data_IF_623904172327
#
_entry.id   IF_623904172327
#
_cell.length_a   1.000
_cell.length_b   1.000
_cell.length_c   1.000
_cell.angle_alpha   90.00
_cell.angle_beta   90.00
_cell.angle_gamma   90.00
#
_symmetry.space_group_name_H-M   'P 1'
#
loop_
_entity.id
_entity.type
_entity.pdbx_description
1 polymer ?
#
# COMPACT_ATOMS: atom_id res chain seq x y z
N UNK A 1 3.57 24.52 -1.28
CA UNK A 1 4.27 23.84 -1.89
C UNK A 1 4.08 22.99 -2.79
N UNK A 2 4.68 22.68 -4.11
CA UNK A 2 4.19 21.89 -5.33
C UNK A 2 4.73 20.72 -4.77
N UNK A 3 4.17 19.61 -5.44
CA UNK A 3 4.22 18.31 -4.97
C UNK A 3 5.32 17.68 -4.92
N UNK A 4 5.76 17.32 -6.48
CA UNK A 4 7.08 17.59 -6.77
C UNK A 4 8.50 18.07 -5.97
N UNK A 5 8.34 18.72 -5.39
CA UNK A 5 9.28 19.81 -4.81
C UNK A 5 9.27 18.71 -3.45
N UNK A 6 8.05 18.57 -2.84
CA UNK A 6 8.40 17.94 -1.20
C UNK A 6 8.62 16.55 -1.44
N UNK A 7 7.97 15.52 -2.66
CA UNK A 7 8.85 14.47 -2.96
C UNK A 7 10.30 14.22 -3.29
N UNK A 8 10.74 15.53 -4.11
CA UNK A 8 12.36 15.44 -3.76
C UNK A 8 13.00 15.76 -2.35
N UNK A 9 12.62 16.26 -1.99
CA UNK A 9 13.10 16.71 -0.51
C UNK A 9 12.75 15.85 0.24
N UNK A 10 11.78 14.63 0.16
CA UNK A 10 11.16 12.98 0.93
C UNK A 10 12.64 12.12 0.47
N UNK A 11 12.45 12.15 -0.93
CA UNK A 11 13.23 11.11 -1.32
C UNK A 11 14.93 11.08 -0.66
N UNK A 12 15.30 12.88 -0.93
CA UNK A 12 16.63 12.73 -0.90
C UNK A 12 17.10 12.58 0.59
N UNK A 13 16.29 13.04 1.94
CA UNK A 13 15.88 12.47 3.41
C UNK A 13 16.19 10.96 3.23
N UNK A 14 15.07 10.48 2.80
CA UNK A 14 14.42 8.77 3.37
C UNK A 14 15.54 7.71 2.16
N UNK A 15 16.53 8.73 1.44
CA UNK A 15 17.04 7.66 0.49
C UNK A 15 17.61 6.63 1.47
N UNK A 16 18.48 5.89 2.22
CA UNK A 16 19.08 5.12 2.75
C UNK A 16 17.46 4.14 3.27
N UNK A 17 16.86 4.63 3.38
CA UNK A 17 15.52 3.81 3.97
C UNK A 17 14.99 3.05 3.00
N UNK A 18 14.62 4.00 1.68
CA UNK A 18 14.10 3.01 0.87
C UNK A 18 14.94 2.83 0.25
N UNK A 19 16.49 2.25 -0.13
CA UNK A 19 17.36 1.83 -0.48
C UNK A 19 17.27 0.09 0.31
N UNK A 20 17.01 0.19 1.41
CA UNK A 20 17.27 -0.36 2.87
C UNK A 20 16.18 -1.40 2.73
N UNK A 21 14.62 -1.00 2.36
CA UNK A 21 13.41 -1.59 1.96
C UNK A 21 13.59 -2.27 1.01
N UNK A 22 14.18 -1.84 -0.41
CA UNK A 22 14.43 -2.74 -1.72
C UNK A 22 15.07 -3.71 -1.43
N UNK A 23 16.10 -3.47 -0.80
CA UNK A 23 17.32 -4.80 -0.55
C UNK A 23 16.64 -5.80 0.31
N UNK A 24 15.77 -5.40 1.45
CA UNK A 24 15.19 -6.75 2.28
C UNK A 24 13.68 -7.40 1.13
N UNK A 25 13.20 -6.50 0.36
CA UNK A 25 12.35 -7.12 -0.67
C UNK A 25 13.39 -8.19 -1.25
N UNK A 26 14.05 -8.07 -1.69
CA UNK A 26 14.87 -8.87 -2.59
C UNK A 26 15.61 -10.09 -1.52
N UNK A 27 15.77 -9.83 -0.43
CA UNK A 27 16.30 -10.70 0.59
C UNK A 27 15.44 -11.58 0.92
N UNK A 28 13.96 -11.47 1.16
CA UNK A 28 13.04 -12.05 1.49
C UNK A 28 12.43 -12.99 0.29
N UNK A 29 12.36 -12.30 -0.33
CA UNK A 29 12.08 -13.01 -2.46
C UNK A 29 12.68 -13.92 -2.71
N UNK A 30 13.79 -13.61 -2.13
CA UNK A 30 15.42 -14.34 -2.93
C UNK A 30 15.19 -15.77 -2.11
N UNK A 31 15.10 -15.84 -0.64
CA UNK A 31 15.03 -16.66 0.50
C UNK A 31 13.79 -17.76 0.24
N UNK A 32 12.62 -16.89 0.12
CA UNK A 32 11.13 -17.62 -0.51
C UNK A 32 11.00 -18.34 -1.33
N UNK A 33 12.05 -18.29 -3.30
CA UNK A 33 12.24 -18.75 -4.07
C UNK A 33 12.68 -19.72 -4.16
N UNK A 34 14.22 -19.90 -3.33
CA UNK A 34 15.14 -21.01 -3.25
C UNK A 34 14.23 -22.22 -2.16
N UNK A 35 13.39 -21.45 -1.07
CA UNK A 35 12.71 -22.70 -0.13
C UNK A 35 11.76 -23.20 -0.70
N UNK A 36 10.93 -22.29 -1.27
CA UNK A 36 9.67 -23.27 -2.21
C UNK A 36 9.70 -23.85 -3.54
N UNK A 37 11.02 -23.47 -4.06
CA UNK A 37 11.05 -24.12 -5.77
C UNK A 37 10.36 -23.35 -6.73
N UNK A 38 9.98 -22.10 -6.33
CA UNK A 38 8.89 -21.86 -7.11
C UNK A 38 9.36 -21.32 -8.53
N UNK A 39 10.85 -20.86 -8.60
CA UNK A 39 11.55 -20.96 -9.88
C UNK A 39 11.40 -21.88 -10.87
N UNK A 40 11.03 -23.45 -10.46
CA UNK A 40 10.77 -24.29 -11.26
C UNK A 40 9.17 -24.52 -12.37
N UNK A 41 8.45 -23.79 -11.70
CA UNK A 41 7.30 -23.05 -12.82
C UNK A 41 6.88 -22.12 -12.86
N UNK A 42 7.09 -21.09 -13.54
CA UNK A 42 7.03 -19.90 -13.84
C UNK A 42 5.43 -19.55 -13.57
N UNK A 43 4.61 -20.37 -14.45
CA UNK A 43 3.38 -20.10 -14.12
C UNK A 43 3.15 -20.12 -12.72
N UNK A 44 3.14 -21.08 -11.86
CA UNK A 44 2.89 -21.47 -10.85
C UNK A 44 3.09 -20.10 -9.95
N UNK A 45 4.57 -19.56 -10.01
CA UNK A 45 5.31 -18.15 -9.86
C UNK A 45 4.27 -17.02 -9.33
N UNK A 46 3.57 -16.46 -11.00
CA UNK A 46 2.66 -15.69 -11.13
C UNK A 46 1.57 -15.59 -10.16
N UNK A 47 0.81 -16.79 -10.43
CA UNK A 47 -0.09 -17.46 -9.83
C UNK A 47 -0.34 -17.58 -8.43
N UNK A 48 1.02 -17.86 -7.62
CA UNK A 48 0.87 -17.69 -6.26
C UNK A 48 0.91 -16.10 -5.92
N UNK A 49 1.45 -15.36 -6.33
CA UNK A 49 1.31 -14.38 -5.91
C UNK A 49 -0.01 -12.64 -6.39
N UNK A 50 -0.41 -13.88 -6.96
CA UNK A 50 -1.85 -13.38 -7.50
C UNK A 50 -3.20 -13.83 -6.54
N UNK A 51 -2.78 -14.90 -5.44
CA UNK A 51 -3.44 -15.30 -4.60
C UNK A 51 -4.02 -17.00 -4.61
N UNK A 52 -3.40 -17.32 -5.61
CA UNK A 52 -4.06 -18.93 -6.13
C UNK A 52 -4.75 -19.36 -7.20
N UNK A 53 -4.84 -20.51 -7.43
CA UNK A 53 -6.61 -20.53 -7.93
C UNK A 53 -6.80 -22.29 -7.39
N UNK A 54 -7.95 -22.38 -8.14
CA UNK A 54 -8.64 -23.83 -8.05
C UNK A 54 -7.45 -24.84 -7.95
N UNK A 55 -6.59 -24.45 -8.71
CA UNK A 55 -5.33 -25.76 -9.17
C UNK A 55 -4.18 -25.18 -8.23
N UNK A 56 -3.62 -23.81 -8.09
CA UNK A 56 -2.70 -23.93 -6.92
C UNK A 56 -2.97 -23.34 -6.00
N UNK A 57 -3.24 -23.76 -4.89
CA UNK A 57 -3.76 -23.40 -3.14
C UNK A 57 -2.57 -22.44 -2.46
N UNK A 58 -3.09 -21.62 -1.80
CA UNK A 58 -2.30 -21.12 -0.96
C UNK A 58 -1.55 -21.43 -0.11
N UNK A 59 0.11 -21.95 0.28
CA UNK A 59 0.47 -22.00 1.08
C UNK A 59 1.09 -21.13 2.28
N UNK A 60 1.00 -21.17 3.07
CA UNK A 60 1.21 -20.51 4.25
C UNK A 60 2.36 -20.03 4.04
N UNK A 61 3.46 -20.49 3.54
CA UNK A 61 4.83 -19.77 2.91
C UNK A 61 4.04 -18.13 1.76
N UNK A 62 3.53 -18.18 1.02
CA UNK A 62 2.95 -17.58 0.18
C UNK A 62 2.68 -16.53 1.14
N UNK A 63 1.32 -16.60 1.96
CA UNK A 63 1.13 -15.89 2.64
C UNK A 63 2.08 -14.92 3.83
N UNK A 64 2.80 -15.55 4.15
CA UNK A 64 3.94 -14.74 5.50
C UNK A 64 4.71 -14.05 4.41
N UNK A 65 4.89 -14.89 3.06
CA UNK A 65 5.90 -13.71 1.86
C UNK A 65 5.23 -12.37 1.42
N UNK A 66 3.65 -12.78 1.44
CA UNK A 66 3.23 -11.14 1.10
C UNK A 66 2.90 -10.37 2.39
N UNK A 67 2.65 -11.32 3.36
CA UNK A 67 2.82 -10.13 4.87
C UNK A 67 3.90 -9.64 5.16
N UNK A 68 5.04 -9.91 5.09
CA UNK A 68 6.64 -9.45 5.10
C UNK A 68 6.51 -8.42 4.02
N UNK A 69 6.45 -8.38 2.35
CA UNK A 69 6.68 -7.69 1.98
C UNK A 69 5.59 -6.52 2.15
N UNK A 70 4.28 -6.21 1.99
CA UNK A 70 3.73 -5.17 2.77
C UNK A 70 4.27 -4.59 4.05
N UNK A 71 4.44 -5.52 5.25
CA UNK A 71 5.16 -5.02 6.25
C UNK A 71 6.49 -4.13 5.82
N UNK A 72 7.20 -4.60 4.56
CA UNK A 72 8.58 -3.64 4.71
C UNK A 72 7.79 -2.65 4.07
N UNK A 73 6.43 -2.33 3.30
CA UNK A 73 6.04 -1.31 2.25
C UNK A 73 5.43 -0.25 3.88
N UNK A 74 4.58 -0.84 4.99
CA UNK A 74 4.65 0.06 5.78
C UNK A 74 5.23 0.20 6.82
N UNK A 75 6.44 -0.33 6.78
CA UNK A 75 7.18 0.13 7.88
C UNK A 75 8.18 1.51 7.28
N UNK A 76 8.24 1.15 6.17
CA UNK A 76 8.96 2.64 5.41
C UNK A 76 8.15 3.84 5.14
N UNK A 77 7.01 3.92 4.55
CA UNK A 77 5.55 4.71 4.24
C UNK A 77 5.82 5.36 6.02
N UNK A 78 5.67 4.65 6.82
CA UNK A 78 5.14 4.87 8.52
C UNK A 78 6.33 5.88 8.96
N UNK A 79 7.65 5.67 8.74
CA UNK A 79 8.40 6.01 9.53
C UNK A 79 8.62 7.37 8.65
N UNK A 80 8.06 7.29 7.44
CA UNK A 80 8.37 9.27 6.75
C UNK A 80 6.99 10.07 7.42
N UNK A 81 6.19 9.11 7.37
CA UNK A 81 4.82 9.68 8.11
C UNK A 81 5.03 10.30 9.32
N UNK A 82 5.58 9.47 10.35
CA UNK A 82 5.98 9.86 11.54
C UNK A 82 7.09 10.92 11.53
N UNK A 83 8.58 10.80 11.07
CA UNK A 83 9.31 11.98 11.12
C UNK A 83 8.66 13.26 10.34
N UNK A 84 8.18 13.31 9.49
CA UNK A 84 7.54 14.26 8.86
C UNK A 84 6.83 14.89 9.64
N UNK A 85 5.55 14.01 10.53
CA UNK A 85 4.88 14.93 11.41
C UNK A 85 5.29 15.50 12.75
N UNK A 86 6.49 15.11 13.19
CA UNK A 86 6.92 15.34 14.05
C UNK A 86 8.05 16.80 13.94
N UNK A 87 9.12 16.33 12.66
CA UNK A 87 10.22 17.71 12.41
C UNK A 87 9.86 18.35 11.58
N UNK A 88 8.61 18.34 10.44
CA UNK A 88 8.26 19.23 9.57
C UNK A 88 6.73 20.16 9.46
N UNK A 89 5.80 19.68 10.32
CA UNK A 89 4.50 19.60 10.57
C UNK A 89 4.91 20.94 11.72
N UNK A 90 5.72 20.52 12.35
CA UNK A 90 5.72 21.92 13.73
C UNK A 90 6.57 23.19 12.79
N UNK A 91 7.54 23.09 11.99
CA UNK A 91 8.40 23.75 11.20
C UNK A 91 7.99 24.65 10.26
N UNK A 92 6.61 23.59 9.46
CA UNK A 92 6.18 24.19 8.37
C UNK A 92 4.87 25.02 8.98
N UNK A 93 3.85 24.47 10.11
CA UNK A 93 3.51 25.46 10.47
C UNK A 93 3.26 26.56 11.03
N UNK A 94 4.51 27.06 11.51
CA UNK A 94 4.92 28.26 12.00
C UNK A 94 5.21 29.43 10.59
N UNK A 95 5.49 28.68 9.69
CA UNK A 95 5.51 29.09 8.24
C UNK A 95 4.80 29.33 6.71
N UNK A 96 3.91 28.28 6.83
CA UNK A 96 3.32 28.68 6.01
C UNK A 96 1.50 28.85 6.54
N UNK A 97 1.39 30.21 4.94
CA UNK A 97 -0.32 30.64 5.25
C UNK A 97 -1.49 29.56 4.90
N UNK A 98 -1.05 28.49 3.91
CA UNK A 98 -2.71 27.34 3.75
C UNK A 98 -1.89 26.03 4.43
N UNK A 99 -2.03 26.03 5.20
CA UNK A 99 -2.08 24.37 6.21
C UNK A 99 -2.68 23.07 5.10
N UNK A 100 -3.71 23.53 4.72
CA UNK A 100 -5.11 22.57 3.66
C UNK A 100 -4.37 22.35 3.10
N UNK A 101 -3.66 23.29 2.09
CA UNK A 101 -2.47 22.95 0.74
C UNK A 101 -1.41 22.27 0.84
N UNK A 102 -0.56 22.00 2.37
CA UNK A 102 0.04 21.51 2.78
C UNK A 102 0.18 20.43 2.64
N UNK A 103 -1.13 19.64 4.01
CA UNK A 103 -1.35 18.45 3.90
C UNK A 103 -1.94 17.60 3.03
N UNK A 104 -2.82 18.16 2.00
CA UNK A 104 -2.97 17.94 0.44
C UNK A 104 -1.75 17.27 -0.43
N UNK A 105 -0.98 18.03 -0.18
CA UNK A 105 0.51 17.83 -0.86
C UNK A 105 1.46 17.09 -0.38
N UNK A 106 1.22 16.65 1.27
CA UNK A 106 2.46 15.46 1.98
C UNK A 106 1.51 14.70 1.71
N UNK A 107 -0.02 14.02 1.81
CA UNK A 107 -0.76 13.15 1.88
C UNK A 107 -0.19 12.36 0.17
N UNK A 108 -0.47 13.28 -0.93
CA UNK A 108 -0.21 12.84 -2.22
C UNK A 108 0.97 12.15 -2.05
N UNK A 109 2.38 12.93 -1.42
CA UNK A 109 3.51 12.09 -1.39
C UNK A 109 3.38 10.80 -0.81
N UNK A 110 3.29 10.76 0.24
CA UNK A 110 3.40 9.50 1.12
C UNK A 110 2.54 8.45 0.30
N UNK A 111 1.56 8.71 -0.22
CA UNK A 111 0.54 7.60 -1.14
C UNK A 111 1.39 7.40 -2.08
N UNK A 112 2.19 8.58 -3.03
CA UNK A 112 2.82 8.27 -4.01
C UNK A 112 4.40 7.31 -4.33
N UNK A 113 5.22 7.38 -2.55
CA UNK A 113 5.97 6.64 -2.09
C UNK A 113 5.77 5.29 -2.03
N UNK A 114 4.61 5.31 -1.29
CA UNK A 114 3.72 3.70 -1.05
C UNK A 114 3.45 2.83 -1.86
N UNK A 115 2.83 3.56 -2.71
CA UNK A 115 2.50 2.66 -4.69
C UNK A 115 3.51 2.42 -4.86
N UNK A 116 5.11 2.89 -5.06
CA UNK A 116 5.92 2.79 -5.61
C UNK A 116 6.86 1.57 -5.33
N UNK A 117 6.77 1.81 -3.75
CA UNK A 117 7.16 0.53 -2.96
C UNK A 117 6.77 -0.56 -3.19
N UNK A 118 5.39 -0.64 -3.29
CA UNK A 118 4.20 -1.85 -3.55
C UNK A 118 4.51 -2.53 -5.00
N UNK A 119 5.14 -1.36 -6.13
CA UNK A 119 4.99 -1.66 -7.93
C UNK A 119 6.49 -2.41 -7.15
N UNK A 120 7.89 -1.94 -6.47
CA UNK A 120 8.91 -2.04 -6.64
C UNK A 120 8.80 -3.54 -6.12
N UNK A 121 8.55 -3.85 -4.95
CA UNK A 121 7.98 -5.48 -4.39
C UNK A 121 7.40 -6.58 -5.05
N UNK A 122 6.36 -5.70 -6.43
CA UNK A 122 5.77 -7.15 -7.54
C UNK A 122 7.13 -7.27 -8.07
N UNK A 123 7.82 -6.18 -8.83
CA UNK A 123 8.87 -6.07 -9.88
C UNK A 123 10.01 -7.41 -8.86
N UNK A 124 10.39 -7.08 -7.76
CA UNK A 124 11.43 -7.79 -7.36
C UNK A 124 10.69 -9.42 -7.13
N UNK A 125 10.00 -9.31 -6.72
CA UNK A 125 9.08 -11.02 -6.70
C UNK A 125 9.15 -11.42 -7.79
N UNK A 126 8.62 -10.98 -8.83
CA UNK A 126 8.77 -11.48 -10.30
C UNK A 126 10.50 -11.86 -10.91
N UNK A 127 10.75 -11.11 -10.28
CA UNK A 127 12.26 -11.47 -10.66
C UNK A 127 13.23 -12.58 -10.55
N UNK A 128 12.20 -13.03 -8.96
CA UNK A 128 12.86 -14.17 -8.59
C UNK A 128 12.01 -15.84 -8.56
N UNK A 129 10.86 -15.21 -9.28
CA UNK A 129 9.70 -16.14 -9.15
C UNK A 129 9.40 -16.78 -10.65
N UNK A 130 10.23 -15.95 -11.73
CA UNK A 130 10.18 -15.77 -13.17
C UNK A 130 8.65 -14.87 -13.00
N UNK A 131 8.84 -14.67 -14.63
CA UNK A 131 7.20 -13.94 -15.25
C UNK A 131 6.93 -14.86 -16.59
N UNK A 132 5.50 -15.05 -16.57
CA UNK A 132 4.77 -15.67 -17.46
C UNK A 132 4.04 -14.85 -18.61
N UNK A 133 4.75 -14.65 -19.66
CA UNK A 133 4.07 -13.79 -20.41
C UNK A 133 2.43 -14.02 -20.91
N UNK A 134 2.09 -14.80 -21.00
CA UNK A 134 0.67 -14.95 -21.08
C UNK A 134 -0.49 -14.77 -19.75
N UNK A 135 0.18 -14.34 -18.58
CA UNK A 135 -0.20 -13.76 -17.36
C UNK A 135 -0.01 -12.49 -16.87
N UNK A 136 0.51 -11.71 -18.17
CA UNK A 136 1.00 -10.15 -18.03
C UNK A 136 -0.38 -9.34 -17.56
N UNK A 137 -1.91 -10.12 -18.69
CA UNK A 137 -2.68 -9.26 -17.85
C UNK A 137 -3.22 -9.45 -16.51
N UNK A 138 -3.29 -10.22 -16.60
CA UNK A 138 -4.10 -10.48 -15.28
C UNK A 138 -3.11 -10.34 -13.90
N UNK A 139 -1.31 -10.20 -14.10
CA UNK A 139 -0.69 -9.23 -12.98
C UNK A 139 -0.61 -8.15 -13.10
N UNK A 140 -1.08 -7.13 -14.55
CA UNK A 140 -1.16 -5.96 -14.00
C UNK A 140 -1.98 -5.77 -13.50
N UNK A 141 -3.74 -6.10 -13.83
CA UNK A 141 -5.10 -6.01 -13.24
C UNK A 141 -4.46 -6.34 -11.46
N UNK A 142 -4.01 -7.25 -11.26
CA UNK A 142 -3.56 -7.61 -9.64
C UNK A 142 -3.28 -6.31 -9.25
N UNK A 143 -2.13 -5.97 -9.77
CA UNK A 143 -1.58 -4.68 -9.59
C UNK A 143 -1.88 -3.91 -9.30
N UNK A 144 -3.18 -3.23 -10.19
CA UNK A 144 -3.84 -2.24 -9.88
C UNK A 144 -4.86 -2.12 -8.94
N UNK A 145 -5.61 -3.27 -8.87
CA UNK A 145 -6.16 -3.89 -7.28
C UNK A 145 -5.71 -3.64 -6.31
N UNK A 146 -4.64 -4.21 -6.33
CA UNK A 146 -3.11 -3.97 -5.07
C UNK A 146 -3.26 -2.71 -4.26
N UNK A 147 -2.27 -1.53 -5.82
CA UNK A 147 -2.69 -0.46 -5.48
C UNK A 147 -3.97 0.51 -5.00
N UNK A 148 -5.21 0.28 -5.26
CA UNK A 148 -6.70 0.82 -4.99
C UNK A 148 -6.34 0.61 -3.85
N UNK A 149 -6.33 -0.65 -3.25
CA UNK A 149 -6.50 -1.15 -2.08
C UNK A 149 -5.36 -0.36 -0.98
N UNK A 150 -4.70 -0.33 -1.31
CA UNK A 150 -3.22 0.28 -0.86
C UNK A 150 -3.36 2.25 -0.64
N UNK A 151 -4.31 2.42 -1.71
CA UNK A 151 -4.24 3.83 -1.31
C UNK A 151 -5.21 4.21 -0.99
N UNK A 152 -6.89 3.25 -0.41
CA UNK A 152 -8.26 3.32 0.59
C UNK A 152 -7.31 3.41 1.96
N UNK A 153 -6.16 2.33 2.09
CA UNK A 153 -5.59 1.76 3.87
C UNK A 153 -4.70 3.32 4.29
N UNK A 154 -4.19 3.73 3.07
CA UNK A 154 -3.18 5.08 3.58
C UNK A 154 -4.12 6.06 3.51
N UNK A 155 -4.89 6.44 2.78
CA UNK A 155 -6.03 7.35 3.40
C UNK A 155 -6.32 7.33 4.48
N UNK A 156 -6.97 5.97 5.46
CA UNK A 156 -7.71 6.21 6.64
C UNK A 156 -5.99 5.98 7.37
N UNK A 157 -5.26 5.39 6.84
CA UNK A 157 -4.00 5.68 7.96
C UNK A 157 -3.80 7.64 8.15
N UNK A 158 -3.51 8.21 7.37
CA UNK A 158 -3.92 9.76 7.80
C UNK A 158 -4.60 10.17 7.93
N UNK A 159 -5.97 9.95 8.01
CA UNK A 159 -7.06 10.16 8.94
C UNK A 159 -6.77 9.88 10.23
N UNK A 160 -6.90 8.44 10.56
CA UNK A 160 -6.50 8.00 12.05
C UNK A 160 -5.49 8.57 12.99
N UNK A 161 -3.82 8.77 12.03
CA UNK A 161 -2.87 9.58 12.40
C UNK A 161 -3.06 11.56 12.73
N UNK A 162 -3.49 12.14 11.71
CA UNK A 162 -3.58 13.66 11.83
C UNK A 162 -4.87 13.70 12.56
N UNK A 163 -5.97 13.04 12.55
CA UNK A 163 -7.73 13.26 12.57
C UNK A 163 -7.67 13.23 14.02
N UNK A 164 -7.35 11.80 14.17
CA UNK A 164 -7.56 11.59 15.41
C UNK A 164 -6.38 11.15 16.56
N UNK A 165 -5.17 11.51 16.35
CA UNK A 165 -4.17 11.25 17.30
C UNK A 165 -4.34 10.07 17.95
N UNK A 166 -4.76 8.63 16.76
CA UNK A 166 -4.86 7.43 17.90
C UNK A 166 -3.47 6.87 18.25
N UNK A 167 -2.90 6.74 18.75
CA UNK A 167 -1.55 5.77 19.24
C UNK A 167 -1.80 4.15 18.78
N UNK A 168 -0.80 3.96 17.96
CA UNK A 168 -1.28 2.80 17.20
C UNK A 168 -1.91 2.58 15.74
N UNK A 169 -2.17 3.74 15.42
CA UNK A 169 -3.32 4.00 14.05
C UNK A 169 -2.38 3.05 12.96
N UNK A 170 -0.94 3.08 13.23
CA UNK A 170 -0.23 2.20 12.06
C UNK A 170 -0.73 0.65 12.52
N UNK A 171 -0.36 0.28 13.72
CA UNK A 171 -0.78 -1.35 13.88
C UNK A 171 -2.29 -1.27 13.70
N UNK A 172 -3.29 -0.69 13.68
CA UNK A 172 -5.02 -1.23 13.63
C UNK A 172 -4.24 -1.51 11.95
N UNK A 173 -4.09 -0.81 10.93
CA UNK A 173 -3.96 -0.60 9.48
C UNK A 173 -3.44 -1.73 9.36
N UNK A 174 -2.22 -1.98 9.98
CA UNK A 174 -1.54 -3.27 9.56
C UNK A 174 -2.73 -4.75 9.87
N UNK A 175 -3.37 -4.11 11.12
CA UNK A 175 -4.12 -5.66 11.38
C UNK A 175 -5.17 -5.44 10.13
N UNK A 176 -5.92 -4.35 9.92
CA UNK A 176 -7.00 -4.44 8.79
C UNK A 176 -6.47 -4.93 7.38
N UNK A 177 -5.66 -4.74 6.87
CA UNK A 177 -4.70 -4.89 6.08
C UNK A 177 -4.79 -7.05 6.22
N UNK A 178 -3.83 -7.40 7.06
CA UNK A 178 -3.78 -8.83 7.55
C UNK A 178 -5.13 -9.61 7.95
N UNK A 179 -6.30 -8.77 8.27
CA UNK A 179 -7.74 -9.42 8.61
C UNK A 179 -8.07 -9.37 7.04
N UNK A 180 -7.71 -8.34 6.45
CA UNK A 180 -8.45 -8.77 4.36
C UNK A 180 -7.71 -9.62 3.70
N UNK A 181 -6.70 -10.66 4.39
CA UNK A 181 -6.16 -11.33 3.19
C UNK A 181 -6.55 -12.36 4.18
N UNK A 182 -6.79 -12.48 5.27
CA UNK A 182 -7.24 -14.05 5.81
C UNK A 182 -8.78 -14.32 5.90
N UNK A 183 -9.69 -13.20 6.78
CA UNK A 183 -10.68 -13.73 6.47
C UNK A 183 -11.88 -13.59 5.79
N UNK A 184 -13.18 -14.35 5.99
CA UNK A 184 -13.78 -13.67 5.33
C UNK A 184 -14.14 -12.80 4.72
N UNK A 185 -15.03 -12.22 5.28
CA UNK A 185 -15.81 -10.54 4.76
C UNK A 185 -14.82 -9.62 4.09
N UNK A 186 -15.02 -9.31 3.13
CA UNK A 186 -13.68 -8.62 2.50
C UNK A 186 -13.55 -7.20 3.37
N UNK A 187 -12.73 -6.26 3.58
CA UNK A 187 -12.82 -5.12 4.13
C UNK A 187 -12.50 -4.34 2.62
N UNK A 188 -13.41 -3.64 1.98
CA UNK A 188 -13.41 -3.22 0.87
C UNK A 188 -12.46 -2.34 0.72
N UNK A 189 -11.87 -1.09 1.06
CA UNK A 189 -11.03 -0.41 1.15
C UNK A 189 -9.82 -0.74 1.00
N UNK A 190 -9.24 -2.36 1.57
CA UNK A 190 -8.10 -2.96 1.82
C UNK A 190 -8.32 -4.10 0.69
N UNK A 191 -8.90 -4.15 -0.21
CA UNK A 191 -9.51 -5.36 -1.04
C UNK A 191 -8.18 -5.85 -1.72
N UNK A 192 -7.10 -6.68 -1.42
CA UNK A 192 -6.20 -6.61 -2.36
C UNK A 192 -5.55 -8.32 -2.89
N UNK A 193 -6.17 -9.31 -1.39
CA UNK A 193 -5.34 -10.53 -1.99
C UNK A 193 -5.73 -12.03 -2.07
N UNK A 194 -7.32 -12.26 -2.08
CA UNK A 194 -7.94 -13.52 -1.00
C UNK A 194 -9.56 -13.65 -2.43
N UNK A 195 -9.97 -12.33 -1.47
CA UNK A 195 -11.77 -12.77 -1.93
C UNK A 195 -11.99 -12.25 -3.05
N UNK A 196 -10.91 -11.51 -3.77
CA UNK A 196 -11.10 -10.99 -5.75
C UNK A 196 -11.24 -12.43 -6.73
N UNK A 197 -10.39 -13.18 -5.89
CA UNK A 197 -10.38 -14.35 -7.11
C UNK A 197 -12.02 -14.75 -6.59
N UNK A 198 -12.74 -14.88 -5.31
CA UNK A 198 -13.89 -15.43 -4.80
C UNK A 198 -15.09 -14.74 -5.99
N UNK A 199 -14.78 -13.36 -5.48
CA UNK A 199 -15.74 -12.66 -5.99
C UNK A 199 -15.47 -12.69 -7.30
N UNK A 200 -14.45 -12.76 -8.52
CA UNK A 200 -14.19 -12.06 -9.92
C UNK A 200 -15.49 -13.29 -10.27
N UNK A 201 -15.26 -14.69 -9.70
CA UNK A 201 -16.51 -15.67 -10.60
C UNK A 201 -18.17 -15.30 -9.80
N UNK A 202 -18.41 -14.24 -8.72
CA UNK A 202 -19.75 -14.18 -8.32
C UNK A 202 -19.90 -12.79 -9.09
N UNK A 203 -19.54 -11.45 -9.10
CA UNK A 203 -19.50 -10.07 -9.38
C UNK A 203 -18.50 -9.67 -10.47
N UNK A 204 -19.20 -9.53 -11.97
CA UNK A 204 -18.37 -9.39 -12.33
C UNK A 204 -17.36 -8.17 -12.55
N UNK A 205 -15.65 -8.29 -13.11
CA UNK A 205 -15.03 -7.63 -12.54
C UNK A 205 -15.21 -6.07 -12.28
N UNK A 206 -15.53 -5.46 -13.56
CA UNK A 206 -16.01 -3.71 -14.08
C UNK A 206 -16.71 -3.62 -12.54
N UNK A 207 -17.42 -4.00 -11.73
CA UNK A 207 -18.53 -3.58 -10.66
C UNK A 207 -17.92 -3.61 -9.35
N UNK A 208 -16.69 -4.13 -9.49
CA UNK A 208 -15.38 -4.56 -7.79
C UNK A 208 -14.66 -3.09 -7.97
N UNK A 209 -14.09 -3.21 -9.48
CA UNK A 209 -13.15 -1.89 -9.34
C UNK A 209 -13.82 -0.51 -9.31
N UNK A 210 -15.00 -0.19 -10.10
CA UNK A 210 -16.62 0.89 -9.75
C UNK A 210 -16.52 0.63 -8.36
N UNK A 211 -16.83 0.03 -7.36
CA UNK A 211 -16.65 0.21 -6.13
C UNK A 211 -15.57 0.64 -5.36
N UNK A 212 -14.76 -0.40 -5.32
CA UNK A 212 -13.45 0.08 -4.80
C UNK A 212 -12.91 1.66 -4.92
N UNK A 213 -12.91 2.14 -6.28
CA UNK A 213 -13.01 3.35 -6.72
C UNK A 213 -13.67 4.18 -6.12
N UNK A 214 -15.04 3.87 -5.88
CA UNK A 214 -15.85 4.80 -5.07
C UNK A 214 -15.87 5.15 -3.82
N UNK A 215 -15.87 4.34 -3.27
CA UNK A 215 -15.33 3.67 -1.40
C UNK A 215 -14.11 4.93 -1.84
N UNK A 216 -12.74 4.83 -2.15
CA UNK A 216 -11.93 5.62 -1.93
C UNK A 216 -11.83 7.62 -2.04
N UNK A 217 -12.82 7.34 -3.35
CA UNK A 217 -13.33 9.13 -3.54
C UNK A 217 -13.89 9.14 -2.15
N UNK A 218 -14.87 8.45 -1.84
CA UNK A 218 -15.80 8.64 -0.16
C UNK A 218 -14.87 8.96 0.84
N UNK A 219 -14.15 8.22 1.00
CA UNK A 219 -13.01 8.30 2.01
C UNK A 219 -12.25 9.85 1.64
N UNK A 220 -11.49 9.97 0.74
CA UNK A 220 -10.76 11.35 0.15
C UNK A 220 -11.50 12.73 0.59
N UNK A 221 -12.94 12.74 -0.32
CA UNK A 221 -14.26 13.95 0.04
C UNK A 221 -14.29 13.96 1.86
N UNK A 222 -14.10 12.51 2.71
CA UNK A 222 -14.35 12.56 3.80
C UNK A 222 -13.16 13.88 4.59
N UNK A 223 -11.98 12.90 4.05
CA UNK A 223 -10.98 13.88 4.77
C UNK A 223 -11.04 15.12 4.66
N UNK A 224 -11.03 15.40 3.21
CA UNK A 224 -11.00 16.85 2.67
C UNK A 224 -12.61 17.89 3.34
N UNK A 225 -13.25 17.36 3.62
CA UNK A 225 -14.35 17.99 4.60
C UNK A 225 -13.85 17.98 6.22
N UNK A 226 -13.07 17.30 6.63
CA UNK A 226 -12.35 17.09 8.11
C UNK A 226 -11.03 18.12 7.87
N UNK A 227 -10.22 18.27 7.23
CA UNK A 227 -9.22 19.38 6.70
C UNK A 227 -10.03 20.51 6.57
N UNK A 228 -11.17 20.42 6.25
CA UNK A 228 -11.50 21.76 5.90
C UNK A 228 -12.57 22.26 7.58
N UNK A 229 -12.72 21.76 8.19
CA UNK A 229 -13.24 21.52 9.83
C UNK A 229 -12.55 22.19 10.61
N UNK A 230 -11.55 21.43 10.46
CA UNK A 230 -10.54 22.04 11.65
C UNK A 230 -10.02 23.36 10.71
N UNK A 231 -10.23 24.46 11.33
CA UNK A 231 -9.47 25.92 11.72
C UNK A 231 -8.69 25.64 12.33
N UNK A 232 -7.43 25.74 12.19
CA UNK A 232 -6.43 25.93 13.00
C UNK A 232 -6.23 26.97 13.64
N UNK A 233 -7.08 27.08 15.01
CA UNK A 233 -6.74 28.04 15.80
C UNK A 233 -5.15 28.11 16.49
N UNK A 234 -4.25 28.46 15.92
CA UNK A 234 -3.32 28.39 16.21
C UNK A 234 -3.29 29.51 17.60
N UNK A 235 -3.35 28.88 18.78
CA UNK A 235 -2.95 30.21 19.96
C UNK A 235 -1.43 30.10 19.87
#
# INVERSE_FOLDING_TARGET
MKVLTLFKIIVKEFKKDILFSIILFALVDFIYANFTGVQLNEESGSIFWQGGNDIYFWGFSTVLLKLLNVSIVFIAVGKIVDKLSCDIMIYILSRTTNYKKFIYAYSAVVIILGEILLTISHIVYYCFSGFYLEQTASSLFYLAVDDLGFLGIMILYIIANDCYSIENSFLYIIAVYILNTFLPIPILPAMSTVRFLVLRSRIGFVKILLLIAGMDLCIAIFYGALIRKRRVNIC
#
